data_IF_157553905146
#
_entry.id   IF_157553905146
#
_cell.length_a   1.000
_cell.length_b   1.000
_cell.length_c   1.000
_cell.angle_alpha   90.00
_cell.angle_beta   90.00
_cell.angle_gamma   90.00
#
_symmetry.space_group_name_H-M   'P 1'
#
loop_
_entity.id
_entity.type
_entity.pdbx_description
1 polymer ?
#
# COMPACT_ATOMS: atom_id res chain seq x y z
N UNK A 1 -25.97 27.47 19.41
CA UNK A 1 -25.30 28.02 18.60
C UNK A 1 -25.16 27.61 17.13
N UNK A 2 -25.79 27.90 16.05
CA UNK A 2 -25.77 27.85 14.22
C UNK A 2 -24.82 27.76 14.33
N UNK A 3 -23.63 26.97 14.28
CA UNK A 3 -22.85 26.53 12.83
C UNK A 3 -22.95 27.05 12.01
N UNK A 4 -22.20 28.03 11.38
CA UNK A 4 -22.18 28.92 10.52
C UNK A 4 -21.76 28.22 9.00
N UNK A 5 -22.81 28.12 7.55
CA UNK A 5 -22.26 27.77 6.38
C UNK A 5 -21.08 27.38 5.73
N UNK A 6 -20.32 28.41 6.67
CA UNK A 6 -18.97 29.00 5.49
C UNK A 6 -17.73 27.14 5.58
N UNK A 7 -17.82 26.83 6.93
CA UNK A 7 -16.99 25.54 7.39
C UNK A 7 -16.84 24.53 5.95
N UNK A 8 -18.05 24.00 6.01
CA UNK A 8 -18.78 23.43 5.15
C UNK A 8 -18.20 23.36 3.66
N UNK A 9 -18.18 24.68 2.72
CA UNK A 9 -17.49 24.98 2.01
C UNK A 9 -15.53 24.63 1.86
N UNK A 10 -15.11 25.54 3.18
CA UNK A 10 -13.89 24.60 2.64
C UNK A 10 -13.40 23.66 2.71
N UNK A 11 -13.74 22.88 3.40
CA UNK A 11 -13.49 21.46 2.82
C UNK A 11 -13.90 20.84 1.51
N UNK A 12 -15.38 21.36 1.11
CA UNK A 12 -15.28 21.08 -0.30
C UNK A 12 -14.17 21.51 -1.45
N UNK A 13 -14.11 22.84 -1.34
CA UNK A 13 -13.25 23.28 -1.95
C UNK A 13 -11.79 23.09 -2.35
N UNK A 14 -11.48 22.42 -0.76
CA UNK A 14 -10.01 21.69 -0.88
C UNK A 14 -9.79 20.67 -1.40
N UNK A 15 -10.76 19.31 -1.08
CA UNK A 15 -11.48 18.51 -1.90
C UNK A 15 -11.31 18.77 -3.32
N UNK A 16 -12.32 19.54 -3.63
CA UNK A 16 -12.38 19.75 -4.95
C UNK A 16 -11.31 19.64 -5.98
N UNK A 17 -10.42 20.84 -4.96
CA UNK A 17 -9.00 20.85 -5.59
C UNK A 17 -7.88 19.67 -5.67
N UNK A 18 -7.93 18.64 -4.60
CA UNK A 18 -6.89 17.58 -4.84
C UNK A 18 -7.28 16.89 -6.09
N UNK A 19 -9.11 16.43 -6.23
CA UNK A 19 -9.45 15.91 -6.77
C UNK A 19 -9.14 16.80 -8.55
N UNK A 20 -9.56 17.53 -8.74
CA UNK A 20 -8.92 18.21 -9.80
C UNK A 20 -7.32 17.81 -10.50
N UNK A 21 -6.93 18.21 -9.26
CA UNK A 21 -5.09 18.02 -9.78
C UNK A 21 -4.71 16.30 -9.99
N UNK A 22 -5.51 15.90 -8.96
CA UNK A 22 -5.29 14.36 -9.13
C UNK A 22 -5.96 14.05 -10.68
N UNK A 23 -6.48 14.48 -11.15
CA UNK A 23 -7.44 13.78 -12.68
C UNK A 23 -7.09 14.22 -13.62
N UNK A 24 -6.17 15.32 -13.38
CA UNK A 24 -5.21 16.11 -14.44
C UNK A 24 -3.82 15.61 -14.27
N UNK A 25 -3.39 14.74 -13.10
CA UNK A 25 -1.78 13.92 -12.94
C UNK A 25 -1.82 12.97 -14.40
N UNK A 26 -0.70 12.73 -14.86
CA UNK A 26 -0.43 11.56 -16.29
C UNK A 26 0.78 11.13 -15.90
N UNK A 27 0.99 9.65 -16.07
CA UNK A 27 -0.22 8.79 -16.40
C UNK A 27 -0.98 8.20 -14.97
N UNK A 28 -2.16 8.23 -15.99
CA UNK A 28 -3.01 8.30 -14.75
C UNK A 28 -2.95 6.19 -14.51
N UNK A 29 -2.60 5.75 -13.19
CA UNK A 29 -2.20 4.20 -12.65
C UNK A 29 -3.76 3.53 -11.97
N UNK A 30 -4.74 3.93 -13.24
CA UNK A 30 -5.83 3.60 -12.89
C UNK A 30 -5.79 1.66 -12.05
N UNK A 31 -5.19 0.75 -12.67
CA UNK A 31 -5.24 -0.62 -11.65
C UNK A 31 -4.78 -0.19 -10.03
N UNK A 32 -3.83 0.87 -9.93
CA UNK A 32 -3.30 0.63 -8.48
C UNK A 32 -4.19 1.47 -7.72
N UNK A 33 -5.08 2.15 -8.26
CA UNK A 33 -6.03 3.10 -7.61
C UNK A 33 -7.19 2.32 -7.46
N UNK A 34 -7.97 1.47 -8.18
CA UNK A 34 -9.08 0.34 -8.04
C UNK A 34 -8.37 -0.80 -7.09
N UNK A 35 -7.21 -1.16 -7.26
CA UNK A 35 -6.56 -2.27 -5.82
C UNK A 35 -6.99 -1.33 -4.70
N UNK A 36 -6.48 0.05 -4.57
CA UNK A 36 -6.62 0.72 -2.92
C UNK A 36 -7.90 0.57 -2.87
N UNK A 37 -8.66 1.13 -3.79
CA UNK A 37 -10.93 1.32 -3.14
C UNK A 37 -11.19 -0.36 -3.38
N UNK A 38 -10.46 -1.50 -3.63
CA UNK A 38 -10.92 -3.15 -3.29
C UNK A 38 -10.04 -2.68 -1.69
N UNK A 39 -9.04 -3.27 -1.51
CA UNK A 39 -8.68 -2.96 0.17
C UNK A 39 -9.17 -2.09 0.85
N UNK A 40 -9.31 -0.82 0.57
CA UNK A 40 -9.72 0.08 1.86
C UNK A 40 -10.86 0.38 1.83
N UNK A 41 -11.84 0.15 0.79
CA UNK A 41 -13.74 0.17 1.21
C UNK A 41 -14.22 -1.10 0.47
N UNK A 42 -13.80 -1.67 -0.49
CA UNK A 42 -14.75 -2.76 -0.90
C UNK A 42 -15.11 -4.07 -0.01
N UNK A 43 -13.30 -4.35 0.44
CA UNK A 43 -13.45 -5.65 1.45
C UNK A 43 -13.84 -5.40 2.70
N UNK A 44 -13.90 -3.96 3.30
CA UNK A 44 -14.41 -4.08 4.39
C UNK A 44 -16.15 -4.35 4.51
N UNK A 45 -16.24 -3.76 3.20
CA UNK A 45 -18.11 -3.58 2.34
C UNK A 45 -18.27 -5.00 1.95
N UNK A 46 -18.48 -6.08 2.97
CA UNK A 46 -18.64 -7.30 1.63
C UNK A 46 -18.13 -8.08 0.61
N UNK A 47 -16.89 -7.39 0.50
CA UNK A 47 -15.55 -7.94 -0.94
C UNK A 47 -16.21 -7.80 -2.32
N UNK A 48 -17.31 -7.27 -2.56
CA UNK A 48 -17.67 -7.66 -3.76
C UNK A 48 -18.57 -6.69 -4.22
N UNK A 49 -18.19 -5.95 -5.77
CA UNK A 49 -18.56 -5.02 -5.87
C UNK A 49 -19.47 -4.47 -7.41
N UNK A 50 -20.51 -4.61 -7.89
CA UNK A 50 -20.90 -4.43 -9.27
C UNK A 50 -20.27 -3.24 -10.52
N UNK A 51 -19.66 -3.88 -11.56
CA UNK A 51 -18.94 -2.91 -12.12
C UNK A 51 -19.45 -1.72 -12.57
N UNK A 52 -20.74 -1.55 -12.56
CA UNK A 52 -21.36 -0.29 -12.82
C UNK A 52 -21.48 0.56 -11.66
N UNK A 53 -21.67 0.01 -10.24
CA UNK A 53 -21.19 0.78 -9.80
C UNK A 53 -19.91 1.48 -9.14
N UNK A 54 -18.44 0.51 -9.30
CA UNK A 54 -17.46 0.95 -9.24
C UNK A 54 -17.15 1.69 -10.55
N UNK A 55 -17.31 1.99 -11.61
CA UNK A 55 -17.36 3.19 -12.72
C UNK A 55 -18.23 4.17 -12.10
N UNK A 56 -19.35 4.32 -11.27
CA UNK A 56 -19.58 5.23 -10.72
C UNK A 56 -19.01 6.30 -9.66
N UNK A 57 -18.50 5.16 -8.95
CA UNK A 57 -17.42 5.17 -7.91
C UNK A 57 -16.27 6.52 -8.02
N UNK A 58 -15.59 6.26 -9.22
CA UNK A 58 -14.30 6.56 -10.00
C UNK A 58 -14.04 7.63 -10.70
N UNK A 59 -15.93 7.60 -10.77
CA UNK A 59 -15.78 9.27 -12.31
C UNK A 59 -15.64 10.20 -12.04
N UNK A 60 -15.65 10.82 -10.62
CA UNK A 60 -15.33 12.08 -10.14
C UNK A 60 -14.01 12.58 -9.85
N UNK A 61 -12.85 11.25 -10.42
CA UNK A 61 -11.36 11.01 -10.14
C UNK A 61 -11.10 11.27 -11.70
N UNK A 62 -11.85 11.04 -12.60
CA UNK A 62 -11.44 11.48 -13.87
C UNK A 62 -11.34 10.32 -15.11
N UNK A 63 -11.49 8.67 -14.21
CA UNK A 63 -11.40 7.84 -14.57
C UNK A 63 -12.42 7.29 -15.42
N UNK A 64 -11.96 7.11 -17.08
CA UNK A 64 -13.43 6.49 -17.86
C UNK A 64 -13.59 5.61 -17.64
N UNK A 65 -15.10 5.33 -18.06
CA UNK A 65 -15.54 4.18 -18.47
C UNK A 65 -14.80 3.03 -19.23
N UNK A 66 -13.99 3.33 -20.36
CA UNK A 66 -13.16 2.26 -20.35
C UNK A 66 -12.00 2.37 -20.09
N UNK A 67 -11.53 3.06 -19.68
CA UNK A 67 -10.31 2.88 -18.32
C UNK A 67 -10.23 1.58 -17.53
N UNK A 68 -11.65 2.22 -17.22
CA UNK A 68 -12.52 1.07 -15.74
C UNK A 68 -12.56 -0.51 -16.21
N UNK A 69 -13.10 -0.47 -17.11
CA UNK A 69 -13.23 -1.83 -17.62
C UNK A 69 -11.78 -2.72 -18.29
N UNK A 70 -11.15 -1.84 -18.57
CA UNK A 70 -9.77 -2.61 -19.46
C UNK A 70 -9.09 -2.74 -17.91
N UNK A 71 -9.17 -1.97 -16.43
CA UNK A 71 -8.31 -2.09 -15.32
C UNK A 71 -8.57 -3.38 -14.89
N UNK A 72 -9.83 -3.70 -14.99
CA UNK A 72 -10.56 -4.65 -14.11
C UNK A 72 -10.41 -6.39 -14.64
N UNK A 73 -10.18 -5.98 -16.32
CA UNK A 73 -9.72 -7.17 -17.11
C UNK A 73 -8.52 -7.85 -16.94
N UNK A 74 -7.17 -6.47 -16.72
CA UNK A 74 -6.02 -6.62 -16.18
C UNK A 74 -6.01 -7.57 -15.53
N UNK A 75 -6.96 -6.80 -14.51
CA UNK A 75 -6.54 -7.07 -13.10
C UNK A 75 -7.39 -8.89 -12.88
N UNK A 76 -7.88 -9.22 -13.42
CA UNK A 76 -8.48 -10.60 -13.60
C UNK A 76 -7.63 -11.35 -13.94
N UNK A 77 -7.65 -10.96 -15.57
CA UNK A 77 -6.38 -11.80 -15.87
C UNK A 77 -4.75 -11.95 -15.08
N UNK A 78 -4.26 -11.17 -14.08
CA UNK A 78 -3.46 -10.90 -12.98
C UNK A 78 -3.64 -11.89 -12.25
N UNK A 79 -5.10 -12.45 -12.08
CA UNK A 79 -5.86 -13.48 -10.95
C UNK A 79 -5.89 -12.25 -9.78
N UNK A 80 -5.64 -11.25 -9.69
CA UNK A 80 -6.05 -10.33 -8.25
C UNK A 80 -7.84 -10.21 -8.17
N UNK A 81 -8.46 -10.06 -9.48
CA UNK A 81 -9.85 -10.33 -9.22
C UNK A 81 -10.56 -11.34 -9.80
N UNK A 82 -11.41 -11.81 -9.32
CA UNK A 82 -12.21 -12.66 -9.75
C UNK A 82 -13.91 -12.33 -10.25
N UNK A 83 -14.54 -12.89 -11.27
CA UNK A 83 -15.82 -12.35 -11.82
C UNK A 83 -17.21 -12.94 -11.42
N UNK A 84 -18.05 -12.90 -10.94
CA UNK A 84 -18.96 -13.81 -10.58
C UNK A 84 -19.95 -13.10 -11.78
N UNK A 85 -20.72 -13.39 -12.62
CA UNK A 85 -22.01 -13.26 -13.02
C UNK A 85 -23.28 -13.53 -12.38
N UNK A 86 -24.38 -12.42 -12.44
CA UNK A 86 -25.45 -12.61 -12.15
C UNK A 86 -26.52 -11.97 -12.58
N UNK A 87 -27.55 -12.42 -13.83
CA UNK A 87 -28.64 -11.64 -14.74
C UNK A 87 -27.23 -11.01 -15.91
N UNK A 88 -27.63 -10.04 -16.00
CA UNK A 88 -26.76 -9.62 -17.25
C UNK A 88 -25.77 -8.49 -16.37
N UNK A 89 -25.46 -8.91 -14.84
CA UNK A 89 -24.73 -7.74 -14.37
C UNK A 89 -23.57 -8.44 -13.33
N UNK A 90 -22.32 -8.06 -13.87
CA UNK A 90 -20.71 -8.69 -13.59
C UNK A 90 -20.29 -8.27 -12.67
N UNK A 91 -19.96 -8.83 -11.71
CA UNK A 91 -19.83 -8.57 -10.09
C UNK A 91 -18.12 -8.96 -10.06
N UNK A 92 -17.30 -7.80 -8.88
CA UNK A 92 -16.24 -8.24 -9.04
C UNK A 92 -15.49 -8.39 -7.86
N UNK A 93 -14.89 -9.22 -7.32
CA UNK A 93 -14.13 -9.74 -6.11
C UNK A 93 -12.66 -9.30 -6.18
N UNK A 94 -12.05 -9.57 -5.15
CA UNK A 94 -10.77 -9.79 -4.73
C UNK A 94 -10.88 -11.38 -5.02
N UNK A 95 -9.67 -12.28 -4.99
CA UNK A 95 -9.61 -14.11 -5.56
C UNK A 95 -9.00 -13.66 -3.62
N UNK A 96 -8.77 -15.52 -3.24
CA UNK A 96 -8.10 -15.48 -1.97
C UNK A 96 -6.72 -15.49 -1.98
N UNK A 97 -6.38 -15.55 -2.73
CA UNK A 97 -4.73 -14.92 -2.54
C UNK A 97 -4.76 -13.68 -2.80
N UNK A 98 -5.17 -12.92 -3.59
CA UNK A 98 -5.25 -11.71 -3.30
C UNK A 98 -5.64 -11.01 -2.15
N UNK A 99 -6.58 -11.44 -1.44
CA UNK A 99 -7.43 -10.56 -0.17
C UNK A 99 -5.98 -11.16 1.02
N UNK A 100 -5.53 -12.45 0.96
CA UNK A 100 -4.46 -12.26 2.05
C UNK A 100 -3.34 -11.80 1.37
N UNK A 101 -2.44 -11.36 0.44
CA UNK A 101 -2.03 -10.25 0.04
C UNK A 101 -2.08 -8.83 0.50
N UNK A 102 -3.84 -8.35 0.59
CA UNK A 102 -3.99 -7.08 0.43
C UNK A 102 -4.33 -7.19 2.33
N UNK A 103 -4.82 -8.39 3.31
CA UNK A 103 -4.90 -8.48 4.35
C UNK A 103 -3.28 -8.16 5.31
N UNK A 104 -2.17 -8.77 4.77
CA UNK A 104 -1.09 -8.12 4.77
C UNK A 104 -0.47 -6.71 4.56
N UNK A 105 -0.33 -6.60 3.61
CA UNK A 105 -0.43 -4.92 3.32
C UNK A 105 -0.84 -4.26 3.94
N UNK A 106 -2.27 -3.95 4.66
CA UNK A 106 -3.02 -3.12 5.47
C UNK A 106 -2.38 -3.40 6.72
N UNK A 107 -1.78 -4.64 7.34
CA UNK A 107 -1.43 -4.25 8.75
C UNK A 107 -0.25 -3.06 8.58
N UNK A 108 0.66 -3.49 7.11
CA UNK A 108 1.29 -1.80 6.77
C UNK A 108 0.62 -0.87 7.37
N UNK A 109 -0.27 -0.77 6.21
CA UNK A 109 -0.54 0.43 5.86
C UNK A 109 -1.31 1.25 7.02
N UNK A 110 -2.06 0.59 7.82
CA UNK A 110 -3.13 0.86 9.33
C UNK A 110 -2.49 0.83 10.79
N UNK A 111 -1.02 0.34 11.14
CA UNK A 111 -0.32 0.02 12.05
C UNK A 111 0.41 1.42 12.58
N UNK A 112 -0.01 1.62 13.60
CA UNK A 112 -0.12 2.75 14.36
C UNK A 112 1.10 2.55 15.12
N UNK A 113 2.00 1.88 15.06
CA UNK A 113 3.04 1.46 16.10
C UNK A 113 4.01 0.14 15.31
N UNK A 114 5.24 0.59 14.86
CA UNK A 114 6.76 -0.44 14.46
C UNK A 114 6.41 -1.34 15.40
N UNK A 115 6.40 -2.23 15.09
CA UNK A 115 7.44 -3.65 16.35
C UNK A 115 8.21 -3.60 16.58
N UNK A 116 8.57 -4.15 17.66
CA UNK A 116 10.02 -3.83 18.23
C UNK A 116 11.13 -4.73 17.27
N UNK A 117 12.11 -4.42 17.00
CA UNK A 117 13.18 -5.28 16.44
C UNK A 117 13.81 -6.91 17.23
N UNK A 118 13.38 -7.37 16.95
CA UNK A 118 14.48 -8.74 18.05
C UNK A 118 15.94 -8.74 17.67
N UNK A 119 16.30 -8.02 16.53
CA UNK A 119 17.77 -7.75 15.58
C UNK A 119 18.16 -8.91 15.41
N UNK A 120 17.49 -9.51 14.71
CA UNK A 120 17.53 -10.59 13.70
C UNK A 120 16.82 -10.00 11.97
N UNK A 121 17.66 -9.94 11.11
CA UNK A 121 17.38 -10.43 9.95
C UNK A 121 16.74 -11.69 9.19
N UNK A 122 15.37 -11.64 8.67
CA UNK A 122 14.74 -13.03 7.58
C UNK A 122 15.67 -12.64 6.74
N UNK A 123 16.31 -13.80 6.18
CA UNK A 123 17.12 -13.65 4.79
C UNK A 123 16.14 -15.11 3.88
N UNK A 124 15.92 -14.80 3.06
CA UNK A 124 15.16 -15.66 2.18
C UNK A 124 16.40 -15.92 0.37
N UNK A 125 16.85 -17.56 0.46
CA UNK A 125 17.81 -17.43 -0.70
C UNK A 125 17.10 -18.56 -1.52
N UNK A 126 16.87 -17.99 -2.26
CA UNK A 126 16.47 -18.36 -4.42
C UNK A 126 17.76 -18.87 -4.87
N UNK A 127 18.81 -19.10 -4.48
CA UNK A 127 19.96 -19.66 -5.55
C UNK A 127 20.25 -20.37 -4.95
N UNK A 128 19.79 -21.49 -3.95
CA UNK A 128 20.30 -22.73 -3.86
C UNK A 128 19.82 -23.66 -4.45
N UNK A 129 18.84 -23.21 -5.10
CA UNK A 129 17.52 -24.66 -5.41
C UNK A 129 17.77 -24.22 -7.37
N UNK A 130 17.21 -25.46 -7.46
CA UNK A 130 16.99 -25.43 -9.35
C UNK A 130 15.49 -24.44 -10.04
N UNK A 131 15.82 -23.43 -9.55
CA UNK A 131 13.82 -22.53 -10.08
C UNK A 131 14.43 -22.51 -10.99
N UNK A 132 13.43 -21.94 -11.98
CA UNK A 132 12.92 -21.60 -13.02
C UNK A 132 12.84 -20.56 -13.24
N UNK A 133 12.99 -19.56 -14.42
CA UNK A 133 12.58 -17.96 -14.45
C UNK A 133 11.40 -17.36 -13.79
N UNK A 134 10.83 -18.65 -14.18
CA UNK A 134 9.21 -18.30 -13.86
C UNK A 134 9.15 -18.25 -12.24
N UNK A 135 9.69 -19.31 -11.51
CA UNK A 135 9.10 -19.14 -10.26
C UNK A 135 10.16 -18.23 -9.69
N UNK A 136 11.36 -17.76 -9.80
CA UNK A 136 12.18 -17.03 -9.49
C UNK A 136 11.46 -15.31 -9.31
N UNK A 137 10.55 -15.36 -10.67
CA UNK A 137 9.86 -14.30 -11.14
C UNK A 137 8.74 -13.99 -9.94
N UNK A 138 7.71 -15.15 -9.81
CA UNK A 138 6.86 -15.66 -8.83
C UNK A 138 7.21 -14.86 -7.33
N UNK A 139 8.15 -16.31 -6.71
CA UNK A 139 9.16 -15.80 -5.42
C UNK A 139 9.15 -14.29 -5.79
N UNK A 140 10.16 -13.71 -6.28
CA UNK A 140 10.79 -12.21 -6.16
C UNK A 140 9.44 -11.13 -6.20
N UNK A 141 8.19 -11.63 -7.02
CA UNK A 141 6.93 -10.63 -6.33
C UNK A 141 6.24 -11.06 -5.12
N UNK A 142 6.12 -12.18 -5.20
CA UNK A 142 5.26 -12.66 -3.32
C UNK A 142 6.43 -11.72 -2.16
N UNK A 143 7.85 -12.00 -1.97
CA UNK A 143 8.36 -11.32 -1.04
C UNK A 143 8.38 -9.91 -1.06
N UNK A 144 8.60 -9.35 -2.52
CA UNK A 144 8.19 -7.87 -2.90
C UNK A 144 7.32 -7.49 -1.86
N UNK A 145 6.08 -8.23 -2.12
CA UNK A 145 4.49 -7.98 -1.57
C UNK A 145 4.93 -7.89 0.41
N UNK A 146 5.74 -8.81 0.76
CA UNK A 146 5.85 -9.17 1.49
C UNK A 146 6.79 -8.12 2.38
N UNK A 147 7.33 -7.14 1.73
CA UNK A 147 8.36 -6.01 2.45
C UNK A 147 9.52 -6.74 2.09
N UNK A 148 10.06 -7.46 1.66
CA UNK A 148 11.53 -8.02 1.15
C UNK A 148 11.94 -7.29 0.21
N UNK A 149 12.91 -6.46 0.72
CA UNK A 149 14.48 -6.30 -0.13
C UNK A 149 15.23 -6.80 -0.77
N UNK A 150 15.86 -6.84 -1.98
CA UNK A 150 16.55 -7.63 -2.32
C UNK A 150 18.06 -7.31 -2.21
N UNK A 151 19.04 -7.49 -1.78
CA UNK A 151 20.41 -7.65 -1.30
C UNK A 151 21.49 -8.06 -2.75
N UNK A 152 21.00 -9.10 -3.44
CA UNK A 152 21.66 -9.42 -4.39
C UNK A 152 20.65 -10.47 -4.98
N UNK A 153 21.03 -10.82 -6.35
CA UNK A 153 19.79 -11.94 -6.99
C UNK A 153 19.95 -13.07 -6.39
N UNK A 154 18.71 -13.67 -5.91
CA UNK A 154 18.50 -14.97 -5.15
C UNK A 154 18.53 -14.65 -3.88
N UNK A 155 19.02 -13.11 -3.37
CA UNK A 155 18.85 -13.10 -1.85
C UNK A 155 18.07 -12.04 -1.45
N UNK A 156 16.82 -12.19 -0.45
CA UNK A 156 16.03 -11.00 0.32
C UNK A 156 16.45 -11.12 1.55
N UNK A 157 16.22 -10.09 2.11
CA UNK A 157 16.07 -8.87 3.49
C UNK A 157 15.23 -8.80 3.66
N UNK A 158 14.74 -9.26 5.12
CA UNK A 158 13.40 -8.34 5.97
C UNK A 158 13.98 -8.26 7.15
N UNK A 159 13.73 -7.24 8.26
CA UNK A 159 14.00 -7.01 9.46
C UNK A 159 13.30 -7.81 10.32
N UNK A 160 11.55 -7.43 10.31
CA UNK A 160 10.88 -8.16 11.55
C UNK A 160 9.40 -8.69 10.31
N UNK A 161 9.96 -9.73 9.59
CA UNK A 161 8.99 -10.05 8.72
C UNK A 161 8.35 -11.56 9.31
N UNK A 162 7.36 -11.87 9.76
CA UNK A 162 6.58 -13.15 10.14
C UNK A 162 7.13 -14.53 9.08
N UNK A 163 8.21 -15.30 9.86
CA UNK A 163 8.45 -16.38 9.56
C UNK A 163 7.64 -17.32 8.92
N UNK A 164 6.12 -17.55 9.96
CA UNK A 164 5.16 -18.35 9.52
C UNK A 164 4.76 -17.85 8.68
N UNK A 165 4.56 -16.56 8.10
CA UNK A 165 3.73 -16.07 6.30
C UNK A 165 4.59 -16.64 5.45
N UNK A 166 6.15 -16.31 5.69
CA UNK A 166 7.25 -17.11 4.47
C UNK A 166 7.32 -18.71 4.35
N UNK A 167 7.26 -19.36 5.41
CA UNK A 167 6.96 -20.39 4.97
C UNK A 167 5.52 -20.93 4.49
N UNK A 168 4.78 -20.24 5.11
CA UNK A 168 3.14 -20.86 4.04
C UNK A 168 3.61 -20.42 2.72
N UNK A 169 3.84 -19.40 2.22
CA UNK A 169 4.21 -18.76 0.96
C UNK A 169 5.23 -19.91 0.01
N UNK A 170 6.46 -20.09 1.03
CA UNK A 170 7.07 -21.10 0.15
C UNK A 170 6.30 -22.39 -0.09
N UNK A 171 5.79 -22.99 0.84
CA UNK A 171 4.77 -24.14 0.80
C UNK A 171 3.56 -23.69 -0.66
N UNK A 172 2.81 -22.80 -0.17
CA UNK A 172 1.81 -22.65 -1.22
C UNK A 172 2.73 -22.78 -2.71
N UNK A 173 3.89 -22.57 -2.55
CA UNK A 173 4.65 -22.55 -4.10
C UNK A 173 5.17 -23.87 -4.58
N UNK A 174 5.29 -24.50 -3.44
CA UNK A 174 5.63 -26.04 -3.28
C UNK A 174 7.03 -26.09 -3.82
N UNK A 175 7.88 -24.95 -3.02
CA UNK A 175 9.53 -24.56 -3.20
C UNK A 175 10.05 -24.83 -2.10
N UNK A 176 9.63 -25.98 -1.34
CA UNK A 176 10.37 -25.95 0.31
C UNK A 176 11.88 -26.33 -0.38
N UNK A 177 12.19 -27.45 -0.88
CA UNK A 177 13.35 -27.78 -0.91
C UNK A 177 14.26 -26.86 -2.27
N UNK A 178 13.75 -25.86 -2.75
CA UNK A 178 14.38 -24.97 -3.70
C UNK A 178 14.64 -23.33 -2.85
N UNK A 179 13.99 -23.37 -1.48
CA UNK A 179 14.19 -22.09 -1.29
C UNK A 179 14.02 -22.18 0.52
N UNK A 180 15.54 -21.23 0.77
CA UNK A 180 15.81 -21.52 2.40
C UNK A 180 15.44 -20.33 3.35
N UNK A 181 14.75 -20.39 3.74
CA UNK A 181 14.76 -19.42 5.09
C UNK A 181 15.42 -19.49 6.39
N UNK A 182 15.76 -18.50 6.49
CA UNK A 182 17.28 -18.27 7.62
C UNK A 182 17.28 -16.68 8.53
N UNK A 183 17.51 -17.35 10.05
CA UNK A 183 16.94 -15.85 10.99
C UNK A 183 19.24 -15.31 10.74
N UNK A 184 19.44 -14.38 11.01
CA UNK A 184 20.50 -13.64 10.74
C UNK A 184 20.91 -12.58 12.20
N UNK A 185 21.89 -12.56 12.60
CA UNK A 185 22.22 -11.23 12.96
C UNK A 185 23.46 -10.39 12.50
N UNK A 186 23.31 -9.65 12.22
CA UNK A 186 24.03 -8.68 12.09
C UNK A 186 25.71 -8.83 12.69
N UNK A 187 26.97 -8.60 12.27
CA UNK A 187 27.84 -8.80 13.13
C UNK A 187 28.62 -7.43 12.71
N UNK A 188 29.04 -6.82 13.75
CA UNK A 188 29.80 -5.52 13.76
C UNK A 188 31.18 -5.78 13.06
N UNK A 189 32.04 -5.28 12.02
CA UNK A 189 33.01 -5.69 11.68
C UNK A 189 34.17 -4.24 12.13
N UNK A 190 34.91 -4.28 12.89
CA UNK A 190 35.77 -3.16 13.21
C UNK A 190 35.10 -2.04 13.77
N UNK A 191 34.06 -1.96 14.05
CA UNK A 191 32.85 -1.41 14.82
C UNK A 191 31.94 -0.42 14.07
N UNK A 192 31.99 -1.05 13.19
CA UNK A 192 30.83 -0.43 11.73
C UNK A 192 29.70 -1.15 11.95
N UNK A 193 28.83 -0.63 12.04
CA UNK A 193 27.46 -1.67 12.54
C UNK A 193 26.75 -1.82 10.63
N UNK A 194 27.12 -2.97 10.44
CA UNK A 194 26.94 -3.49 9.42
C UNK A 194 25.12 -3.61 8.99
N UNK A 195 24.76 -3.82 9.71
CA UNK A 195 22.82 -3.20 9.56
C UNK A 195 22.57 -1.70 8.75
N UNK A 196 24.14 -0.92 9.32
CA UNK A 196 23.88 0.45 8.56
C UNK A 196 23.95 0.26 6.51
N UNK A 197 24.96 -0.41 7.00
CA UNK A 197 25.48 -0.76 5.23
C UNK A 197 24.15 -1.62 4.56
N UNK A 198 23.49 -2.64 5.40
CA UNK A 198 22.39 -3.34 4.44
C UNK A 198 21.35 -2.45 4.63
N UNK A 199 21.53 -1.52 5.44
CA UNK A 199 20.05 -0.63 5.13
C UNK A 199 20.22 0.62 3.99
N UNK A 200 21.71 0.92 4.13
CA UNK A 200 21.94 2.22 3.22
C UNK A 200 21.78 1.10 1.26
N UNK A 201 22.20 -0.14 1.69
CA UNK A 201 22.12 -0.41 -0.09
C UNK A 201 21.22 -1.09 0.14
N UNK A 202 20.47 -1.88 0.96
CA UNK A 202 19.46 -2.39 0.50
C UNK A 202 18.14 -1.96 0.32
N UNK A 203 18.09 -0.46 0.89
CA UNK A 203 17.04 0.26 1.37
C UNK A 203 16.81 1.67 0.88
N UNK A 204 16.92 1.91 -0.86
CA UNK A 204 17.55 3.41 -1.22
C UNK A 204 16.22 4.14 -0.88
N UNK A 205 17.16 5.26 0.03
CA UNK A 205 16.17 6.12 1.09
C UNK A 205 15.56 7.45 0.42
N UNK A 206 16.23 7.94 -0.60
CA UNK A 206 16.82 9.11 -1.26
C UNK A 206 15.12 9.76 -1.47
N UNK A 207 14.39 8.94 -2.37
CA UNK A 207 13.21 9.37 -3.30
C UNK A 207 11.91 9.10 -2.21
N UNK A 208 11.79 8.04 -0.66
CA UNK A 208 10.89 8.45 -0.03
C UNK A 208 10.42 9.84 1.08
N UNK A 209 11.78 10.60 1.24
CA UNK A 209 11.62 11.85 1.98
C UNK A 209 10.62 13.04 1.17
N UNK A 210 11.21 12.81 -0.03
CA UNK A 210 10.39 13.95 -1.06
C UNK A 210 9.11 13.45 -0.92
N UNK A 211 8.60 11.98 -1.54
CA UNK A 211 7.00 11.54 -1.59
C UNK A 211 6.41 11.72 -0.06
N UNK A 212 7.09 11.40 1.19
CA UNK A 212 6.30 12.07 1.95
C UNK A 212 5.99 13.65 2.13
N UNK A 213 6.93 14.16 1.52
CA UNK A 213 6.73 16.17 1.98
C UNK A 213 5.58 16.79 0.46
N UNK A 214 5.47 15.39 0.04
CA UNK A 214 4.29 16.19 -1.46
C UNK A 214 3.15 15.31 -1.13
N UNK A 215 3.22 14.07 0.05
CA UNK A 215 1.66 13.54 0.69
C UNK A 215 1.15 14.94 1.52
N UNK A 216 2.57 15.10 2.52
CA UNK A 216 2.04 16.50 3.35
C UNK A 216 1.00 17.45 2.46
N UNK A 217 2.17 18.32 1.65
CA UNK A 217 1.88 19.28 0.86
C UNK A 217 -0.08 19.48 0.56
N UNK A 218 -0.11 18.30 -0.28
CA UNK A 218 -1.19 17.17 -1.24
C UNK A 218 -2.70 17.56 -0.21
N UNK A 219 -2.19 16.77 1.05
CA UNK A 219 -3.31 16.63 1.96
C UNK A 219 -3.87 17.69 3.35
N UNK A 220 -2.53 18.60 3.40
CA UNK A 220 -2.69 19.49 4.69
C UNK A 220 -3.75 20.59 4.57
N UNK A 221 -4.01 21.06 3.48
CA UNK A 221 -4.99 22.09 3.31
C UNK A 221 -6.34 21.18 3.61
N UNK A 222 -6.81 20.09 2.83
CA UNK A 222 -8.02 19.26 3.52
C UNK A 222 -8.11 18.83 4.75
N UNK A 223 -7.09 18.66 5.10
CA UNK A 223 -7.26 18.39 6.77
C UNK A 223 -7.32 19.66 7.60
N UNK A 224 -6.82 20.49 7.57
CA UNK A 224 -7.04 21.63 8.32
C UNK A 224 -8.67 22.01 7.70
N UNK A 225 -8.68 22.22 6.79
CA UNK A 225 -10.27 22.37 6.50
C UNK A 225 -11.30 21.25 7.34
N UNK A 226 -10.89 19.86 7.33
CA UNK A 226 -12.45 18.94 7.73
C UNK A 226 -11.98 19.03 9.12
N UNK A 227 -10.91 19.61 9.86
CA UNK A 227 -11.07 19.30 11.50
C UNK A 227 -11.20 20.83 11.58
N UNK A 228 -11.99 21.44 10.83
CA UNK A 228 -12.90 22.70 11.32
C UNK A 228 -14.75 22.26 10.87
N UNK A 229 -15.05 21.26 10.45
CA UNK A 229 -16.16 21.32 9.87
C UNK A 229 -16.91 20.40 10.94
N UNK A 230 -18.25 20.77 10.66
CA UNK A 230 -18.68 20.15 11.62
C UNK A 230 -19.71 19.20 11.14
N UNK A 231 -19.74 18.53 9.62
CA UNK A 231 -20.57 17.98 9.29
C UNK A 231 -19.87 17.91 7.39
N UNK A 232 -19.32 16.79 7.23
CA UNK A 232 -19.15 16.86 6.27
C UNK A 232 -19.44 15.63 5.31
N UNK A 233 -19.32 15.78 4.06
CA UNK A 233 -20.21 15.16 2.53
C UNK A 233 -19.49 14.03 2.52
N UNK A 234 -20.15 13.03 2.63
CA UNK A 234 -19.65 11.35 2.59
C UNK A 234 -19.16 10.97 0.95
N UNK A 235 -19.19 11.85 0.15
CA UNK A 235 -19.27 11.07 -1.27
C UNK A 235 -17.68 12.64 -1.29
N UNK A 236 -17.29 13.28 -0.87
CA UNK A 236 -16.12 13.95 -0.65
C UNK A 236 -15.32 13.17 0.02
N UNK A 237 -15.21 13.17 1.34
CA UNK A 237 -14.79 12.23 2.32
C UNK A 237 -14.38 10.86 1.63
N UNK A 238 -15.29 9.65 0.96
CA UNK A 238 -14.78 8.58 0.09
C UNK A 238 -13.66 9.18 -0.55
N UNK A 239 -13.83 10.33 -1.72
CA UNK A 239 -13.09 10.41 -2.66
C UNK A 239 -11.30 10.84 -2.38
N UNK A 240 -11.63 11.62 -0.98
CA UNK A 240 -10.40 12.18 -0.33
C UNK A 240 -9.84 10.88 0.53
N UNK A 241 -10.24 10.08 0.91
CA UNK A 241 -10.26 9.12 1.45
C UNK A 241 -8.88 7.71 0.52
N UNK A 242 -9.60 7.62 -0.53
CA UNK A 242 -9.68 6.74 -1.62
C UNK A 242 -7.86 7.65 -2.34
N UNK A 243 -8.00 8.58 -2.48
CA UNK A 243 -6.83 9.43 -2.64
C UNK A 243 -5.61 9.37 -1.61
N UNK A 244 -5.74 9.57 -0.64
CA UNK A 244 -4.92 9.61 0.70
C UNK A 244 -4.27 8.13 0.60
N UNK A 245 -4.88 7.22 0.80
CA UNK A 245 -4.89 5.96 1.11
C UNK A 245 -4.07 5.63 -0.35
N UNK A 246 -4.74 5.49 -1.56
CA UNK A 246 -3.68 5.24 -2.74
C UNK A 246 -2.67 5.82 -2.61
N UNK A 247 -2.08 7.50 -2.57
CA UNK A 247 -0.83 8.18 -2.38
C UNK A 247 0.16 7.41 -1.36
N UNK A 248 -0.70 7.28 0.35
CA UNK A 248 -0.13 6.70 1.03
C UNK A 248 0.70 5.03 1.17
N UNK A 249 -0.43 4.46 0.45
CA UNK A 249 0.29 3.35 0.34
C UNK A 249 1.68 3.31 -0.98
N UNK A 250 1.43 3.68 -1.88
CA UNK A 250 2.59 4.05 -2.80
C UNK A 250 3.30 4.13 -2.11
N UNK A 251 3.56 4.73 -1.41
CA UNK A 251 5.20 5.29 -0.56
C UNK A 251 5.41 4.26 0.32
N UNK A 252 4.62 3.81 1.21
CA UNK A 252 4.67 2.61 2.33
C UNK A 252 5.48 1.34 1.94
N UNK A 253 4.73 0.95 0.37
CA UNK A 253 4.55 -0.29 -0.71
C UNK A 253 6.18 -0.04 -0.82
N UNK A 254 6.76 1.07 -0.89
CA UNK A 254 7.73 1.24 -1.69
C UNK A 254 9.34 1.27 -0.45
N UNK A 255 8.65 1.66 0.61
CA UNK A 255 9.62 1.66 1.79
C UNK A 255 9.62 0.15 2.08
N UNK A 256 10.61 0.03 2.59
CA UNK A 256 10.57 -1.21 3.45
C UNK A 256 10.83 -1.34 5.28
N UNK A 257 10.20 -2.17 5.63
CA UNK A 257 9.43 -1.68 6.96
C UNK A 257 11.05 -1.90 7.65
N UNK A 258 11.59 -0.98 8.00
CA UNK A 258 12.39 -1.18 9.19
C UNK A 258 12.61 -0.60 10.99
N UNK A 259 12.81 -1.32 11.48
CA UNK A 259 12.21 -1.07 13.15
C UNK A 259 12.54 0.48 13.21
N UNK A 260 12.24 0.76 14.60
CA UNK A 260 12.32 2.53 14.88
C UNK A 260 13.61 3.31 15.32
N UNK A 261 14.58 1.35 16.25
CA UNK A 261 15.59 1.30 16.61
C UNK A 261 16.66 1.44 15.39
N UNK A 262 16.31 1.42 14.28
CA UNK A 262 17.35 1.25 12.83
C UNK A 262 17.51 2.56 12.11
N UNK A 263 16.14 2.99 11.82
CA UNK A 263 15.91 4.43 11.61
C UNK A 263 16.43 5.59 12.38
N UNK A 264 17.21 6.59 11.60
CA UNK A 264 17.09 7.81 12.39
C UNK A 264 15.48 8.26 12.02
N UNK A 265 15.05 8.99 12.86
CA UNK A 265 13.25 9.47 12.66
C UNK A 265 13.31 10.24 11.80
N UNK A 266 12.65 10.25 10.31
CA UNK A 266 12.93 10.92 9.33
C UNK A 266 11.27 12.12 9.66
N UNK A 267 11.47 13.21 10.05
CA UNK A 267 10.43 14.30 10.41
C UNK A 267 9.35 13.83 9.29
N UNK A 268 9.60 13.70 7.84
CA UNK A 268 8.25 13.79 6.94
C UNK A 268 7.61 12.58 7.40
N UNK A 269 8.21 11.57 7.42
CA UNK A 269 7.97 10.14 7.24
C UNK A 269 6.51 10.09 8.63
N UNK A 270 7.68 10.44 9.91
CA UNK A 270 6.42 10.67 10.50
C UNK A 270 4.96 11.29 10.71
N UNK A 271 5.30 12.93 10.06
CA UNK A 271 4.24 13.86 10.17
C UNK A 271 3.49 13.26 9.29
N UNK A 272 3.72 12.26 7.79
CA UNK A 272 2.95 12.01 7.18
C UNK A 272 2.20 10.89 7.80
N UNK A 273 2.69 10.33 8.08
CA UNK A 273 2.18 8.97 9.02
C UNK A 273 0.85 9.71 9.78
N UNK A 274 1.38 10.80 10.88
CA UNK A 274 0.27 11.38 11.31
C UNK A 274 -0.79 12.01 10.69
N UNK A 275 -0.86 12.82 9.92
CA UNK A 275 -1.78 13.65 9.10
C UNK A 275 -2.75 12.13 8.62
N UNK A 276 -1.67 10.98 8.02
CA UNK A 276 -2.82 10.31 7.01
C UNK A 276 -3.52 9.43 7.98
N UNK A 277 -3.14 9.10 9.31
CA UNK A 277 -3.75 8.77 10.27
C UNK A 277 -5.49 9.63 11.16
N UNK A 278 -4.71 11.06 11.03
CA UNK A 278 -5.51 11.86 11.88
C UNK A 278 -7.05 12.05 10.95
N UNK A 279 -6.34 12.38 9.64
CA UNK A 279 -7.21 12.60 8.51
C UNK A 279 -8.15 11.63 8.08
N UNK A 280 -7.79 10.28 7.75
CA UNK A 280 -8.38 9.01 7.82
C UNK A 280 -9.57 8.85 9.16
N UNK A 281 -9.41 9.08 10.06
CA UNK A 281 -10.21 8.79 11.36
C UNK A 281 -11.72 10.45 11.48
N UNK A 282 -10.92 11.18 10.58
CA UNK A 282 -12.29 12.55 10.64
C UNK A 282 -12.82 12.10 9.28
N UNK A 283 -12.73 11.64 8.37
CA UNK A 283 -13.53 11.46 6.84
C UNK A 283 -13.87 9.96 7.01
N UNK A 284 -13.77 9.10 8.17
CA UNK A 284 -14.35 7.49 8.25
C UNK A 284 -15.39 7.76 9.09
#
# INVERSE_FOLDING_TARGET
MKQTPQTTTAFADAAATLIESFAQSRPMHANSLLISIYGDTICPHGGTIWLGSLIKLVEPLGISQRLVRTSVFRLAEKGILQSKQVGRRSYYSLTDRAFRQFTSASKRIYASQSQPWDKQWRLVLTSLGKLTNEQRETVRKELFWLGFSRITPGVYVHPIADTNEIQRLIAELGLEDDVALLTASAANIDQIPMSNTLISECFNRDNSEHDYQALISDFQAVYAAASKAGMLDPKLCFLVKTLLIHRFRHILLREPELPDDVIEERAASSEARKLTGDLYQLIT
#
